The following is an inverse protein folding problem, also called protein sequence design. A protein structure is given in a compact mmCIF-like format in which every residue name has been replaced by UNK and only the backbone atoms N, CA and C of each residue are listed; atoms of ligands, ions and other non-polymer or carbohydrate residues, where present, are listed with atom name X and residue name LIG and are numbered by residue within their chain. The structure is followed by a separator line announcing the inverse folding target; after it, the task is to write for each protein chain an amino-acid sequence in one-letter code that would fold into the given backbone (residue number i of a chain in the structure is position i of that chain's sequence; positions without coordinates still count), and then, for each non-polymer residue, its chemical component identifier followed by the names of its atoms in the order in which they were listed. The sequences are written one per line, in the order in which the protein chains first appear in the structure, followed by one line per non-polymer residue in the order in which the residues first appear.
data_IF_225263056413
#
_entry.id   IF_225263056413
#
_cell.length_a   1.000
_cell.length_b   1.000
_cell.length_c   1.000
_cell.angle_alpha   90.00
_cell.angle_beta   90.00
_cell.angle_gamma   90.00
#
_symmetry.space_group_name_H-M   'P 1'
#
loop_
_entity.id
_entity.type
_entity.pdbx_description
1 polymer ?
#
# COMPACT_ATOMS: atom_id res chain seq x y z
N UNK A 1 1.78 19.98 -1.68
CA UNK A 1 2.31 18.52 -1.34
C UNK A 1 1.64 17.81 -2.42
N UNK A 2 2.17 16.90 -3.13
CA UNK A 2 1.91 16.05 -4.32
C UNK A 2 2.17 14.56 -3.94
N UNK A 3 1.09 14.00 -4.25
CA UNK A 3 0.97 12.24 -4.43
C UNK A 3 1.38 12.00 -5.46
N UNK A 4 2.20 11.37 -5.97
CA UNK A 4 2.64 10.92 -7.26
C UNK A 4 1.88 9.50 -6.82
N UNK A 5 1.56 8.62 -7.85
CA UNK A 5 0.36 7.55 -7.90
C UNK A 5 0.38 6.60 -8.97
N UNK A 6 1.07 5.34 -9.37
CA UNK A 6 0.58 4.47 -10.36
C UNK A 6 -0.53 3.64 -9.98
N UNK A 7 -1.49 2.72 -10.76
CA UNK A 7 -2.30 1.75 -10.65
C UNK A 7 -1.94 0.92 -11.50
N UNK A 8 -2.16 -0.48 -11.28
CA UNK A 8 -2.49 -1.65 -12.09
C UNK A 8 -3.32 -1.85 -11.68
N UNK A 9 -4.33 -2.52 -12.38
CA UNK A 9 -5.77 -3.14 -11.86
C UNK A 9 -5.44 -4.89 -12.50
N UNK A 10 -4.86 -5.05 -13.24
CA UNK A 10 -4.47 -6.25 -13.91
C UNK A 10 -3.64 -7.00 -13.25
N UNK A 11 -2.88 -6.71 -12.53
CA UNK A 11 -1.52 -7.66 -12.12
C UNK A 11 -1.07 -6.70 -10.90
N UNK A 12 0.24 -7.75 -10.20
CA UNK A 12 0.89 -7.19 -9.02
C UNK A 12 2.10 -7.81 -10.21
N UNK A 13 3.10 -6.29 -10.53
CA UNK A 13 4.38 -6.12 -10.93
C UNK A 13 5.74 -6.76 -9.74
N UNK A 14 6.77 -7.60 -10.25
CA UNK A 14 7.67 -8.00 -9.75
C UNK A 14 7.94 -6.97 -8.68
N UNK A 15 8.63 -7.41 -7.88
CA UNK A 15 9.23 -7.06 -6.37
C UNK A 15 9.85 -5.22 -6.30
N UNK A 16 11.03 -6.04 -7.55
CA UNK A 16 11.97 -4.78 -7.70
C UNK A 16 11.58 -3.69 -9.09
N UNK A 17 10.53 -4.30 -10.07
CA UNK A 17 9.37 -3.23 -10.53
C UNK A 17 8.62 -2.09 -9.51
N UNK A 18 8.24 -2.56 -8.55
CA UNK A 18 7.00 -2.37 -7.61
C UNK A 18 8.38 -1.19 -6.78
N UNK A 19 9.38 -1.49 -6.27
CA UNK A 19 10.40 -0.63 -5.74
C UNK A 19 10.91 0.47 -6.61
N UNK A 20 11.56 -0.01 -7.77
CA UNK A 20 12.05 0.88 -9.05
C UNK A 20 11.03 1.84 -8.72
N UNK A 21 9.70 1.92 -9.69
CA UNK A 21 8.62 2.89 -9.54
C UNK A 21 8.27 3.85 -8.25
N UNK A 22 8.27 3.41 -7.45
CA UNK A 22 8.61 3.79 -6.27
C UNK A 22 9.61 5.12 -5.90
N UNK A 23 10.49 4.53 -6.47
CA UNK A 23 12.10 5.11 -5.95
C UNK A 23 11.94 6.36 -7.54
N UNK A 24 11.36 6.27 -8.30
CA UNK A 24 11.24 6.81 -9.81
C UNK A 24 10.63 8.15 -9.49
N UNK A 25 9.49 8.14 -8.70
CA UNK A 25 8.52 8.97 -7.80
C UNK A 25 9.28 9.57 -7.00
N UNK A 26 9.81 9.51 -6.26
CA UNK A 26 10.70 10.21 -5.34
C UNK A 26 11.93 11.15 -6.10
N UNK A 27 12.28 10.34 -7.21
CA UNK A 27 13.23 11.33 -8.09
C UNK A 27 12.91 12.19 -9.28
N UNK A 28 11.42 11.89 -9.16
CA UNK A 28 10.35 13.23 -9.51
C UNK A 28 9.95 14.07 -8.83
N UNK A 29 10.53 14.29 -7.56
CA UNK A 29 10.02 15.30 -6.61
C UNK A 29 8.40 15.05 -6.15
N UNK A 30 8.05 13.55 -5.85
CA UNK A 30 6.54 13.41 -5.32
C UNK A 30 6.78 13.65 -3.93
N UNK A 31 6.15 13.88 -3.15
CA UNK A 31 6.29 14.25 -1.94
C UNK A 31 5.43 12.43 -1.13
N UNK A 32 4.76 12.39 -1.36
CA UNK A 32 4.40 10.86 -1.32
C UNK A 32 4.05 9.90 -2.78
N UNK A 33 4.61 9.14 -2.49
CA UNK A 33 5.01 7.88 -3.79
C UNK A 33 3.74 6.87 -3.67
N UNK A 34 2.85 6.51 -4.10
CA UNK A 34 1.89 5.90 -4.04
C UNK A 34 1.99 4.78 -5.29
N UNK A 35 2.20 3.36 -4.97
CA UNK A 35 1.22 2.22 -5.98
C UNK A 35 0.11 1.60 -5.13
N UNK A 36 -0.65 1.70 -6.30
CA UNK A 36 -1.54 0.25 -6.34
C UNK A 36 -1.61 -0.59 -6.83
N UNK A 37 -1.65 -2.11 -6.78
CA UNK A 37 -1.67 -3.59 -7.60
C UNK A 37 -2.98 -4.07 -7.66
N UNK A 38 -3.27 -4.99 -8.31
CA UNK A 38 -4.34 -6.25 -8.37
C UNK A 38 -3.58 -7.46 -8.26
N UNK A 39 -3.86 -8.00 -6.98
CA UNK A 39 -2.95 -9.36 -7.11
C UNK A 39 -4.21 -10.77 -7.51
N UNK A 40 -3.39 -11.31 -8.33
CA UNK A 40 -4.35 -12.77 -8.72
C UNK A 40 -3.61 -13.87 -7.65
N UNK A 41 -2.84 -13.77 -6.87
CA UNK A 41 -2.91 -14.78 -5.84
C UNK A 41 -2.19 -14.47 -4.16
N UNK A 42 -2.26 -15.33 -3.25
CA UNK A 42 -1.62 -14.60 -1.83
C UNK A 42 -0.11 -14.54 -2.33
N UNK A 43 0.36 -15.26 -3.06
CA UNK A 43 1.65 -14.98 -3.59
C UNK A 43 2.26 -13.17 -3.70
N UNK A 44 1.72 -13.16 -4.94
CA UNK A 44 1.20 -11.36 -5.22
C UNK A 44 0.96 -9.98 -3.84
N UNK A 45 0.17 -10.86 -3.04
CA UNK A 45 0.11 -10.20 -1.69
C UNK A 45 1.42 -10.20 -1.05
N UNK A 46 2.12 -11.45 -0.72
CA UNK A 46 3.21 -11.27 -0.09
C UNK A 46 4.72 -10.59 -0.99
N UNK A 47 4.32 -10.33 -2.32
CA UNK A 47 5.47 -9.81 -3.13
C UNK A 47 5.33 -7.81 -2.85
N UNK A 48 4.23 -7.65 -2.92
CA UNK A 48 3.88 -6.46 -2.37
C UNK A 48 4.12 -5.76 -0.41
N UNK A 49 3.91 -6.69 0.52
CA UNK A 49 4.29 -6.62 1.16
C UNK A 49 5.89 -6.65 1.71
N UNK A 50 6.25 -7.67 0.77
CA UNK A 50 7.94 -7.35 0.60
C UNK A 50 8.39 -6.06 0.09
N UNK A 51 8.28 -5.96 -1.40
CA UNK A 51 7.95 -4.54 -1.71
C UNK A 51 7.99 -3.27 -0.73
N UNK A 52 7.06 -3.36 -0.13
CA UNK A 52 6.94 -2.17 1.13
C UNK A 52 7.83 -2.24 1.89
N UNK A 53 8.49 -3.66 2.92
CA UNK A 53 9.27 -3.14 3.66
C UNK A 53 10.74 -2.74 3.25
N UNK A 54 10.93 -3.80 2.25
CA UNK A 54 12.06 -3.45 1.03
C UNK A 54 12.12 -1.36 0.99
N UNK A 55 11.37 -1.02 0.55
CA UNK A 55 11.21 0.27 -0.05
C UNK A 55 11.15 1.25 1.65
N UNK A 56 10.81 0.54 2.57
CA UNK A 56 10.85 1.27 3.52
C UNK A 56 12.09 1.71 4.64
N UNK A 57 12.65 0.25 4.47
CA UNK A 57 14.08 -0.14 5.20
C UNK A 57 15.09 0.36 4.47
N UNK A 58 15.36 0.63 2.81
CA UNK A 58 16.36 1.04 2.01
C UNK A 58 16.46 2.06 1.37
N UNK A 59 15.00 2.18 0.76
CA UNK A 59 15.23 3.37 0.12
C UNK A 59 14.44 5.01 0.35
N UNK A 60 13.11 5.09 0.90
CA UNK A 60 12.42 5.63 0.92
C UNK A 60 12.76 6.56 2.31
N UNK A 61 13.03 8.05 1.78
CA UNK A 61 13.68 9.39 2.40
C UNK A 61 12.19 10.02 2.57
N UNK A 62 11.03 9.72 2.78
CA UNK A 62 9.69 10.29 2.26
C UNK A 62 8.54 9.21 2.91
N UNK A 63 7.47 9.78 3.39
CA UNK A 63 6.16 8.53 3.31
C UNK A 63 5.65 8.24 2.26
N UNK A 64 5.43 7.14 2.32
CA UNK A 64 5.12 6.26 0.57
C UNK A 64 3.67 5.66 1.11
N UNK A 65 2.93 5.44 0.27
CA UNK A 65 1.44 4.40 0.23
C UNK A 65 1.93 3.25 -0.45
N UNK A 66 1.37 2.06 0.16
CA UNK A 66 1.07 0.75 -1.07
C UNK A 66 0.09 -0.11 -0.68
N UNK A 67 -0.65 -0.28 -1.67
CA UNK A 67 -1.86 -1.18 -1.31
C UNK A 67 -1.78 -2.45 -2.51
N UNK A 68 -2.09 -4.07 -2.34
CA UNK A 68 -2.86 -4.69 -2.98
C UNK A 68 -4.28 -4.56 -2.99
N UNK A 69 -4.75 -4.53 -4.00
CA UNK A 69 -6.17 -4.24 -3.94
C UNK A 69 -7.24 -5.84 -4.17
N UNK A 70 -8.32 -5.69 -3.82
CA UNK A 70 -9.17 -6.72 -3.76
C UNK A 70 -9.46 -7.12 -2.59
N UNK A 71 -10.49 -8.35 -2.30
CA UNK A 71 -10.26 -8.79 -0.97
C UNK A 71 -8.98 -9.98 -0.61
N UNK A 72 -8.45 -10.07 -1.59
CA UNK A 72 -7.21 -10.81 -1.21
C UNK A 72 -5.88 -9.74 -0.56
N UNK A 73 -6.06 -8.72 -1.35
CA UNK A 73 -5.53 -7.70 -0.78
C UNK A 73 -5.33 -6.84 0.55
N UNK A 74 -6.91 -7.07 1.52
CA UNK A 74 -7.04 -6.82 2.42
C UNK A 74 -5.95 -6.33 3.37
N UNK A 75 -4.91 -7.13 3.91
CA UNK A 75 -3.73 -7.23 4.49
C UNK A 75 -2.99 -6.13 4.71
N UNK A 76 -2.53 -5.90 3.36
CA UNK A 76 -1.95 -4.61 2.96
C UNK A 76 -2.51 -3.66 2.98
N UNK A 77 -3.70 -3.39 3.65
CA UNK A 77 -4.13 -2.11 3.87
C UNK A 77 -4.39 -2.34 5.73
N UNK A 78 -4.28 -2.95 6.32
CA UNK A 78 -4.51 -3.65 7.50
C UNK A 78 -2.97 -3.02 8.11
N UNK A 79 -2.13 -3.85 7.74
CA UNK A 79 -0.65 -4.16 7.93
C UNK A 79 0.22 -2.41 7.86
N UNK A 80 -0.36 -1.54 7.25
CA UNK A 80 1.01 -0.44 7.19
C UNK A 80 1.54 0.03 8.17
N UNK A 81 1.16 0.06 9.48
CA UNK A 81 2.09 0.06 10.65
C UNK A 81 3.58 -0.59 10.18
N UNK A 82 3.57 -1.91 10.29
CA UNK A 82 4.56 -3.13 10.25
C UNK A 82 4.91 -3.17 9.03
N UNK A 83 4.70 -2.17 7.61
CA UNK A 83 5.45 -3.12 6.68
C UNK A 83 5.80 -1.40 6.20
N UNK A 84 4.97 -0.30 6.69
CA UNK A 84 5.87 0.99 6.18
C UNK A 84 4.59 1.90 5.12
N UNK A 85 3.40 1.36 5.11
CA UNK A 85 2.98 2.29 4.42
C UNK A 85 2.03 2.92 4.91
N UNK A 86 2.29 4.54 4.53
CA UNK A 86 2.29 5.61 5.70
C UNK A 86 0.73 6.05 5.57
N UNK A 87 0.05 5.56 4.72
CA UNK A 87 -1.46 5.93 4.44
C UNK A 87 -2.59 4.61 4.15
N UNK A 88 -4.05 4.37 4.29
CA UNK A 88 -4.45 3.31 3.88
C UNK A 88 -6.39 3.84 3.96
N UNK A 89 -6.67 3.75 3.02
CA UNK A 89 -7.97 3.92 2.60
C UNK A 89 -9.55 3.09 2.94
N UNK A 90 -10.03 3.24 3.71
CA UNK A 90 -11.50 3.18 3.94
C UNK A 90 -12.56 3.98 3.13
N UNK A 91 -13.35 2.64 2.92
CA UNK A 91 -14.91 2.98 2.47
C UNK A 91 -15.75 4.04 3.24
N UNK A 92 -16.11 5.06 3.02
CA UNK A 92 -16.81 6.28 3.66
C UNK A 92 -18.79 5.84 3.40
N UNK A 93 -18.82 5.52 2.61
CA UNK A 93 -20.49 5.55 1.93
C UNK A 93 -20.34 4.56 0.91
N UNK A 94 -19.72 4.22 0.31
CA UNK A 94 -19.03 3.49 -0.64
C UNK A 94 -17.82 3.13 -1.06
N UNK A 95 -17.54 2.21 -1.36
CA UNK A 95 -16.04 1.72 -1.68
C UNK A 95 -15.61 2.26 -3.05
N UNK A 96 -14.23 2.87 -3.15
CA UNK A 96 -14.14 3.73 -4.31
C UNK A 96 -12.96 2.47 -5.30
N UNK A 97 -12.40 1.88 -4.54
CA UNK A 97 -11.80 0.33 -4.70
C UNK A 97 -11.97 -0.93 -4.10
N UNK A 98 -11.55 -1.95 -5.16
CA UNK A 98 -11.72 -3.21 -4.63
C UNK A 98 -10.98 -3.63 -3.18
N UNK A 99 -11.94 -4.50 -2.44
CA UNK A 99 -11.31 -4.36 -1.18
C UNK A 99 -11.56 -3.61 -0.09
N UNK A 100 -12.06 -2.68 -0.51
CA UNK A 100 -12.13 -1.59 0.84
C UNK A 100 -13.22 -2.06 2.04
N UNK A 101 -12.79 -1.78 3.33
CA UNK A 101 -13.75 -2.25 4.12
C UNK A 101 -14.35 -0.46 4.91
N UNK A 102 -15.63 -0.58 5.26
CA UNK A 102 -15.53 0.75 6.01
C UNK A 102 -15.14 1.49 7.03
N UNK A 103 -14.84 2.86 6.85
CA UNK A 103 -13.74 3.17 7.73
C UNK A 103 -13.49 3.67 9.38
N UNK A 104 -14.85 2.90 9.54
CA UNK A 104 -15.02 2.63 10.80
C UNK A 104 -14.26 1.28 11.45
N UNK A 105 -14.51 0.16 10.87
CA UNK A 105 -14.24 -1.24 10.81
C UNK A 105 -12.60 -0.99 10.50
N UNK A 106 -11.72 -0.02 9.89
CA UNK A 106 -10.59 -0.30 9.64
C UNK A 106 -9.94 0.76 10.66
N UNK A 107 -10.62 1.93 10.78
CA UNK A 107 -9.90 2.53 12.07
C UNK A 107 -9.58 1.54 13.34
N UNK A 108 -10.84 0.95 14.07
CA UNK A 108 -10.68 -0.37 15.07
C UNK A 108 -9.29 -1.06 14.88
N UNK A 109 -9.11 -1.69 13.52
CA UNK A 109 -8.10 -2.81 13.46
C UNK A 109 -6.73 -1.95 13.34
N UNK A 110 -6.53 -0.80 12.77
CA UNK A 110 -5.62 -0.02 12.93
C UNK A 110 -5.17 0.30 14.85
N UNK A 111 -5.96 0.89 15.31
CA UNK A 111 -6.23 1.02 16.69
C UNK A 111 -5.58 -0.02 17.51
N UNK A 112 -5.90 -1.59 17.28
CA UNK A 112 -5.65 -2.52 18.12
C UNK A 112 -4.47 -2.95 17.60
N UNK A 113 -3.47 -3.01 16.05
CA UNK A 113 -2.35 -2.64 15.62
C UNK A 113 -1.44 -2.08 16.46
N UNK A 114 -1.60 -1.03 15.93
CA UNK A 114 -0.86 0.25 17.04
C UNK A 114 -0.88 0.24 18.35
N UNK A 115 -1.43 0.06 18.97
CA UNK A 115 -1.46 -0.54 20.60
C UNK A 115 -0.63 -1.68 21.04
N UNK A 116 -0.52 -2.61 19.82
CA UNK A 116 0.06 -3.94 20.27
C UNK A 116 1.87 -4.54 19.60
N UNK A 117 2.29 -2.96 18.95
CA UNK A 117 3.80 -3.08 18.20
C UNK A 117 4.49 -1.58 18.62
#
# INVERSE_FOLDING_TARGET
YVIMCNHDFDKTPEKEEIIYRLRKMQEFGAHIPKIAVMPQSVGDLLVLLDATHTMKTKYADRPFITMSMAGTGLVSRLAGAVFGSACTFGAGKEASAPGQIPVSQLRSVLEIIDQNI
#
